data_IF_536370583747
#
_entry.id   IF_536370583747
#
_cell.length_a   1.000
_cell.length_b   1.000
_cell.length_c   1.000
_cell.angle_alpha   90.00
_cell.angle_beta   90.00
_cell.angle_gamma   90.00
#
_symmetry.space_group_name_H-M   'P 1'
#
loop_
_entity.id
_entity.type
_entity.pdbx_description
1 polymer ?
#
# COMPACT_ATOMS: atom_id res chain seq x y z
N UNK A 1 9.36 -8.51 -9.63
CA UNK A 1 9.93 -7.92 -8.79
C UNK A 1 9.16 -7.19 -8.48
N UNK A 2 8.76 -6.89 -7.08
CA UNK A 2 7.41 -6.21 -6.48
C UNK A 2 7.12 -4.43 -6.91
N UNK A 3 8.40 -4.04 -7.25
CA UNK A 3 8.49 -2.93 -8.21
C UNK A 3 6.82 -2.57 -10.01
N UNK A 4 6.86 -3.89 -9.83
CA UNK A 4 5.99 -4.11 -10.84
C UNK A 4 4.73 -4.77 -9.88
N UNK A 5 3.59 -3.99 -10.43
CA UNK A 5 2.36 -5.15 -9.70
C UNK A 5 1.90 -6.28 -9.84
N UNK A 6 2.90 -6.96 -9.83
CA UNK A 6 2.53 -8.79 -9.77
C UNK A 6 1.51 -9.40 -9.05
N UNK A 7 1.32 -10.24 -9.53
CA UNK A 7 0.18 -11.27 -8.59
C UNK A 7 1.40 -12.23 -7.68
N UNK A 8 0.74 -12.55 -6.10
CA UNK A 8 1.27 -14.07 -6.32
C UNK A 8 1.36 -14.88 -6.66
N UNK A 9 2.77 -15.48 -6.66
CA UNK A 9 3.04 -16.66 -7.25
C UNK A 9 3.00 -18.03 -6.34
N UNK A 10 3.66 -17.73 -5.16
CA UNK A 10 3.70 -18.83 -3.99
C UNK A 10 2.64 -17.83 -2.86
N UNK A 11 1.39 -18.99 -2.65
CA UNK A 11 0.76 -17.96 -2.07
C UNK A 11 0.83 -18.85 -0.02
N UNK A 12 1.81 -19.90 -0.29
CA UNK A 12 2.64 -19.98 0.91
C UNK A 12 2.89 -19.25 1.62
N UNK A 13 3.59 -18.19 1.07
CA UNK A 13 4.43 -17.08 1.61
C UNK A 13 3.70 -16.63 2.50
N UNK A 14 4.31 -15.14 3.72
CA UNK A 14 3.41 -14.93 4.68
C UNK A 14 4.13 -13.62 4.83
N UNK A 15 4.23 -13.00 4.92
CA UNK A 15 4.71 -11.26 5.39
C UNK A 15 5.47 -11.68 6.66
N UNK A 16 6.75 -11.38 6.47
CA UNK A 16 7.98 -11.45 7.52
C UNK A 16 8.42 -10.00 7.35
N UNK A 17 8.25 -8.37 6.79
CA UNK A 17 8.36 -7.40 6.83
C UNK A 17 7.41 -6.54 6.68
N UNK A 18 6.97 -5.47 7.55
CA UNK A 18 6.16 -4.19 7.30
C UNK A 18 6.63 -2.89 7.62
N UNK A 19 6.76 -2.69 6.13
CA UNK A 19 7.25 -1.17 5.89
C UNK A 19 5.78 -0.30 6.66
N UNK A 20 6.21 0.16 7.52
CA UNK A 20 5.55 1.81 8.33
C UNK A 20 5.94 2.98 7.72
N UNK A 21 7.12 3.19 7.39
CA UNK A 21 7.60 4.38 6.58
C UNK A 21 6.69 4.81 5.26
N UNK A 22 6.39 6.55 5.30
CA UNK A 22 5.34 6.89 4.46
C UNK A 22 5.34 6.58 3.07
N UNK A 23 4.63 6.98 2.29
CA UNK A 23 5.33 7.11 1.09
C UNK A 23 6.00 8.14 0.85
N UNK A 24 7.02 8.01 -0.73
CA UNK A 24 8.11 9.04 -0.92
C UNK A 24 9.49 8.34 0.17
N UNK A 25 9.49 7.77 1.34
CA UNK A 25 10.72 7.69 2.14
C UNK A 25 11.21 6.47 1.74
N UNK A 26 11.61 5.99 0.62
CA UNK A 26 12.36 4.70 0.03
C UNK A 26 11.41 3.42 -0.11
N UNK A 27 10.16 3.86 0.21
CA UNK A 27 9.64 2.20 -0.19
C UNK A 27 9.79 1.20 -0.81
N UNK A 28 9.73 1.80 -1.93
CA UNK A 28 9.81 0.97 -3.35
C UNK A 28 11.82 -0.54 -2.92
N UNK A 29 12.33 0.93 -2.29
CA UNK A 29 13.89 0.61 -2.20
C UNK A 29 14.14 -0.58 -1.23
N UNK A 30 13.38 -0.68 -0.05
CA UNK A 30 12.59 -1.17 1.28
C UNK A 30 12.08 -3.25 0.44
N UNK A 31 10.59 -2.67 -0.04
CA UNK A 31 10.20 -3.87 -0.66
C UNK A 31 11.35 -4.72 -1.63
N UNK A 32 12.00 -3.94 -2.66
CA UNK A 32 13.42 -4.50 -3.32
C UNK A 32 14.39 -5.07 -2.83
N UNK A 33 15.09 -4.49 -1.71
CA UNK A 33 15.94 -5.17 -0.65
C UNK A 33 15.27 -6.27 -0.15
N UNK A 34 14.03 -6.62 0.45
CA UNK A 34 13.10 -7.74 1.30
C UNK A 34 13.21 -8.51 0.18
N UNK A 35 12.66 -8.65 -0.82
CA UNK A 35 12.69 -9.27 -2.21
C UNK A 35 14.10 -10.45 -2.14
N UNK A 36 15.15 -9.69 -2.28
CA UNK A 36 16.53 -10.20 -2.32
C UNK A 36 16.82 -11.33 -1.44
N UNK A 37 16.58 -10.56 0.04
CA UNK A 37 17.14 -11.25 1.16
C UNK A 37 16.09 -12.29 1.78
N UNK A 38 14.87 -12.50 1.68
CA UNK A 38 13.92 -12.78 1.83
C UNK A 38 13.39 -14.10 1.00
N UNK A 39 13.60 -14.01 -0.27
CA UNK A 39 13.50 -14.82 -1.56
C UNK A 39 11.82 -14.96 -1.70
N UNK A 40 11.36 -13.52 -1.81
CA UNK A 40 10.02 -13.60 -2.02
C UNK A 40 9.59 -12.65 -2.53
N UNK A 41 8.12 -12.50 -2.93
CA UNK A 41 8.05 -11.12 -3.80
C UNK A 41 7.26 -10.28 -2.68
N UNK A 42 7.17 -8.90 -3.18
CA UNK A 42 7.25 -7.93 -2.12
C UNK A 42 5.86 -7.44 -2.64
N UNK A 43 5.29 -6.27 -1.90
CA UNK A 43 3.70 -5.59 -2.16
C UNK A 43 4.26 -4.78 -1.74
N UNK A 44 3.98 -3.51 -3.07
CA UNK A 44 4.25 -1.87 -2.98
C UNK A 44 2.82 -1.61 -3.51
N UNK A 45 3.04 -0.52 -2.78
CA UNK A 45 1.49 0.26 -2.63
C UNK A 45 1.09 0.78 -3.87
N UNK A 46 2.40 1.87 -4.33
CA UNK A 46 2.08 2.52 -5.87
C UNK A 46 2.43 1.78 -6.94
N UNK A 47 3.00 0.87 -6.52
CA UNK A 47 3.64 0.05 -7.91
C UNK A 47 2.33 -0.91 -8.06
N UNK A 48 1.75 -1.61 -7.41
CA UNK A 48 0.56 -2.29 -7.44
C UNK A 48 -0.75 -1.59 -7.30
N UNK A 49 -0.74 -0.62 -6.58
CA UNK A 49 -2.11 0.48 -7.43
C UNK A 49 -1.93 0.65 -8.91
N UNK A 50 -1.18 1.14 -9.35
CA UNK A 50 -0.80 1.78 -10.65
C UNK A 50 -1.48 0.24 -11.94
N UNK A 51 -0.70 -1.16 -11.51
CA UNK A 51 -0.32 -2.04 -12.36
C UNK A 51 -1.27 -3.66 -12.33
N UNK A 52 -1.76 -3.43 -11.23
CA UNK A 52 -3.20 -4.54 -11.05
C UNK A 52 -4.54 -4.41 -11.42
N UNK A 53 -4.83 -5.58 -11.30
CA UNK A 53 -6.61 -5.57 -11.56
C UNK A 53 -7.62 -4.64 -10.91
N UNK A 54 -8.63 -3.97 -11.23
CA UNK A 54 -9.34 -3.71 -10.76
C UNK A 54 -9.66 -3.99 -9.68
N UNK A 55 -10.30 -5.13 -9.13
CA UNK A 55 -10.30 -5.61 -8.23
C UNK A 55 -9.36 -5.40 -6.58
N UNK A 56 -8.42 -5.92 -7.14
CA UNK A 56 -7.13 -5.14 -6.51
C UNK A 56 -7.16 -3.54 -5.57
N UNK A 57 -7.36 -2.37 -6.42
CA UNK A 57 -7.49 -1.15 -6.28
C UNK A 57 -8.72 -1.04 -5.22
N UNK A 58 -10.09 -1.88 -5.93
CA UNK A 58 -11.16 -1.84 -5.24
C UNK A 58 -11.10 -2.46 -3.63
N UNK A 59 -10.52 -2.95 -3.74
CA UNK A 59 -9.90 -3.94 -2.42
C UNK A 59 -9.03 -2.76 -1.21
N UNK A 60 -8.49 -2.23 -1.75
CA UNK A 60 -7.28 -1.08 -1.19
C UNK A 60 -8.26 -0.02 -0.68
N UNK A 61 -9.23 0.78 -1.76
CA UNK A 61 -10.43 1.71 -1.64
C UNK A 61 -11.46 1.23 -0.37
N UNK A 62 -11.70 -0.62 -0.58
CA UNK A 62 -12.35 -1.04 0.74
C UNK A 62 -12.14 -1.08 2.31
N UNK A 63 -10.31 -1.22 2.01
CA UNK A 63 -9.99 -0.99 3.57
C UNK A 63 -9.54 0.15 3.97
N UNK A 64 -9.93 1.36 3.61
CA UNK A 64 -10.12 2.77 3.73
C UNK A 64 -11.53 3.24 4.12
N UNK A 65 -12.67 2.96 3.20
CA UNK A 65 -13.98 2.55 3.32
C UNK A 65 -14.20 1.82 4.69
N UNK A 66 -13.65 1.17 5.10
CA UNK A 66 -14.29 0.00 6.29
C UNK A 66 -13.42 0.30 7.33
N UNK A 67 -12.15 1.48 7.66
CA UNK A 67 -11.34 1.32 8.40
C UNK A 67 -11.76 1.21 9.96
N UNK A 68 -13.04 1.77 10.61
CA UNK A 68 -13.73 0.94 11.71
C UNK A 68 -14.23 -0.02 11.64
N UNK A 69 -14.37 -1.02 10.90
CA UNK A 69 -14.79 -2.52 10.63
C UNK A 69 -13.63 -3.28 10.67
N UNK A 70 -12.90 -3.59 12.20
CA UNK A 70 -12.04 -4.53 11.96
C UNK A 70 -11.77 -5.69 11.80
N UNK A 71 -12.49 -6.53 11.93
CA UNK A 71 -12.97 -8.13 11.00
C UNK A 71 -12.69 -7.72 9.41
N UNK A 72 -13.80 -6.73 9.04
CA UNK A 72 -13.25 -6.53 7.78
C UNK A 72 -11.78 -6.30 7.04
N UNK A 73 -11.68 -5.26 8.18
CA UNK A 73 -10.01 -4.95 7.39
C UNK A 73 -9.18 -5.81 7.63
N UNK A 74 -9.21 -7.07 8.69
CA UNK A 74 -8.10 -7.94 8.86
C UNK A 74 -8.38 -8.98 7.91
N UNK A 75 -9.80 -9.04 6.85
CA UNK A 75 -10.12 -10.12 5.97
C UNK A 75 -9.22 -9.57 4.92
N UNK A 76 -9.68 -8.50 4.57
CA UNK A 76 -8.79 -7.64 3.20
C UNK A 76 -7.87 -7.45 3.49
N UNK A 77 -6.80 -7.44 3.98
CA UNK A 77 -5.48 -7.12 4.47
C UNK A 77 -4.95 -8.58 4.23
N UNK A 78 -5.62 -9.64 4.83
CA UNK A 78 -5.21 -10.90 4.79
C UNK A 78 -5.09 -11.20 3.23
N UNK A 79 -6.23 -11.10 2.47
CA UNK A 79 -6.29 -11.38 1.36
C UNK A 79 -5.21 -10.67 0.29
N UNK A 80 -5.19 -9.34 0.24
CA UNK A 80 -4.08 -8.33 -0.16
C UNK A 80 -3.17 -9.36 -0.33
N UNK A 81 -2.45 -8.95 1.29
CA UNK A 81 -0.90 -9.61 1.55
C UNK A 81 -0.70 -11.28 1.18
N UNK A 82 -1.75 -12.12 0.79
CA UNK A 82 -1.47 -13.01 0.87
C UNK A 82 -0.35 -13.55 -0.16
N UNK A 83 0.78 -14.32 0.01
CA UNK A 83 1.74 -15.07 -0.73
C UNK A 83 3.12 -13.67 -1.05
N UNK A 84 2.73 -12.88 -0.35
CA UNK A 84 3.99 -11.57 -0.06
C UNK A 84 4.59 -11.74 1.20
N UNK A 85 6.06 -11.54 1.01
CA UNK A 85 7.02 -11.44 2.01
C UNK A 85 6.94 -9.89 2.62
N UNK A 86 6.85 -8.95 2.02
CA UNK A 86 6.94 -7.70 2.58
C UNK A 86 5.88 -6.43 2.29
N UNK A 87 5.23 -5.78 3.01
CA UNK A 87 4.32 -4.73 2.60
C UNK A 87 5.00 -3.47 2.53
N UNK A 88 4.76 -2.56 1.88
CA UNK A 88 4.73 -1.51 2.38
C UNK A 88 4.40 -0.27 1.43
N UNK A 89 4.25 1.10 1.67
CA UNK A 89 3.00 2.39 1.06
C UNK A 89 2.18 2.06 1.08
N UNK A 90 1.22 2.91 0.25
CA UNK A 90 -0.38 3.08 0.49
C UNK A 90 -0.95 1.65 0.00
N UNK A 91 -2.12 1.06 0.62
CA UNK A 91 -2.66 1.66 2.21
C UNK A 91 -1.92 0.73 3.03
N UNK A 92 -0.60 0.11 2.80
CA UNK A 92 -0.60 -0.71 3.89
C UNK A 92 0.55 -0.17 5.34
N UNK A 93 0.77 1.08 4.88
CA UNK A 93 1.62 1.85 6.11
C UNK A 93 0.37 2.52 7.12
N UNK A 94 -0.59 2.74 6.68
CA UNK A 94 -1.79 2.87 7.70
C UNK A 94 -2.38 2.21 8.37
N UNK A 95 -2.19 0.83 8.24
CA UNK A 95 -2.77 -0.36 8.77
C UNK A 95 -1.86 -1.15 9.45
N UNK A 96 -0.35 -0.64 9.67
CA UNK A 96 0.26 -1.12 10.77
C UNK A 96 0.12 -2.09 11.82
N UNK A 97 -1.17 -1.90 12.61
CA UNK A 97 -1.50 -2.58 13.63
C UNK A 97 -1.99 -3.46 13.95
N UNK A 98 -2.79 -3.46 12.56
CA UNK A 98 -3.84 -4.74 12.14
C UNK A 98 -2.80 -5.55 11.66
N UNK A 99 -1.64 -5.28 10.12
CA UNK A 99 -0.90 -6.04 9.92
C UNK A 99 0.13 -6.99 11.10
N UNK A 100 0.34 -6.23 11.89
CA UNK A 100 1.28 -6.81 12.90
C UNK A 100 0.18 -8.15 14.04
N UNK A 101 -1.20 -7.48 14.01
CA UNK A 101 -2.03 -8.96 14.15
C UNK A 101 -2.50 -10.27 13.36
N UNK A 102 -2.04 -9.67 12.13
CA UNK A 102 -2.30 -10.64 11.45
C UNK A 102 -0.48 -11.79 11.21
N UNK A 103 0.09 -11.08 11.66
CA UNK A 103 1.82 -11.24 11.32
C UNK A 103 2.65 -11.13 12.46
N UNK A 104 2.08 -11.67 13.61
CA UNK A 104 3.06 -11.41 15.13
C UNK A 104 4.27 -11.60 15.02
N UNK A 105 4.68 -12.87 13.91
CA UNK A 105 5.93 -12.76 13.93
C UNK A 105 7.07 -11.62 12.93
N UNK A 106 6.32 -11.09 12.65
CA UNK A 106 6.65 -9.81 11.19
C UNK A 106 7.31 -8.64 12.10
N UNK A 107 8.63 -8.33 11.66
CA UNK A 107 9.34 -7.06 11.49
C UNK A 107 8.76 -6.13 11.12
N UNK A 108 8.72 -5.05 12.23
CA UNK A 108 8.25 -4.04 11.81
C UNK A 108 9.33 -2.99 11.20
N UNK A 109 9.42 -2.26 10.00
CA UNK A 109 10.83 -1.27 9.57
C UNK A 109 10.32 0.28 9.42
N UNK A 110 10.64 0.63 10.17
CA UNK A 110 10.29 2.83 9.93
C UNK A 110 11.04 3.18 9.51
N UNK A 111 11.55 3.53 8.21
CA UNK A 111 12.61 4.57 7.13
C UNK A 111 11.79 5.82 7.39
N UNK A 112 12.38 6.35 7.84
CA UNK A 112 12.33 8.03 8.03
C UNK A 112 13.26 8.85 6.91
N UNK A 113 12.42 10.43 6.76
CA UNK A 113 13.21 11.09 6.05
C UNK A 113 13.22 12.17 6.58
N UNK A 114 13.83 13.07 6.21
CA UNK A 114 13.91 14.70 7.00
C UNK A 114 12.88 15.31 6.27
N UNK A 115 11.75 16.03 7.47
CA UNK A 115 10.94 16.72 6.60
C UNK A 115 9.87 17.25 5.59
N UNK A 116 11.79 18.11 5.53
CA UNK A 116 11.38 19.36 4.77
C UNK A 116 11.97 18.68 2.97
N UNK A 117 12.56 17.39 3.06
CA UNK A 117 12.94 17.11 1.61
C UNK A 117 12.05 16.44 1.70
N UNK A 118 11.17 15.35 2.66
CA UNK A 118 9.81 14.42 2.61
C UNK A 118 8.99 15.30 1.54
N UNK A 119 8.53 16.68 2.35
CA UNK A 119 7.48 17.21 1.64
C UNK A 119 7.54 17.72 0.10
N UNK A 120 9.37 18.50 -0.16
CA UNK A 120 9.70 18.42 -1.66
C UNK A 120 9.44 17.47 -2.76
N UNK A 121 9.62 16.13 -2.15
CA UNK A 121 9.15 15.16 -2.41
C UNK A 121 7.65 14.59 -3.03
N UNK A 122 7.18 15.16 -1.52
CA UNK A 122 5.73 14.51 -1.85
C UNK A 122 4.74 15.17 -1.91
N UNK A 123 5.23 16.44 -1.92
CA UNK A 123 3.98 17.77 -2.21
C UNK A 123 3.52 17.92 -3.55
N UNK A 124 4.56 17.41 -5.00
CA UNK A 124 4.14 16.83 -5.95
C UNK A 124 2.82 16.60 -6.28
N UNK A 125 3.26 15.19 -5.57
CA UNK A 125 2.05 13.80 -5.53
C UNK A 125 0.82 14.42 -4.92
N UNK A 126 0.79 15.37 -3.64
CA UNK A 126 -0.40 15.76 -3.03
C UNK A 126 -1.35 16.41 -3.91
N UNK A 127 -0.30 17.48 -4.67
CA UNK A 127 -0.74 18.16 -5.32
C UNK A 127 -1.48 17.78 -6.51
N UNK A 128 -1.63 16.96 -7.09
CA UNK A 128 -1.63 16.43 -8.07
C UNK A 128 -2.67 15.33 -7.89
N UNK A 129 -2.87 14.63 -6.74
CA UNK A 129 -4.10 13.80 -6.18
C UNK A 129 -5.27 14.43 -5.53
N UNK A 130 -5.41 15.99 -5.00
CA UNK A 130 -6.24 17.12 -4.92
C UNK A 130 -7.29 17.66 -5.80
N UNK A 131 -6.57 16.91 -7.50
CA UNK A 131 -7.28 17.14 -8.39
C UNK A 131 -8.50 17.15 -8.62
N UNK A 132 -9.44 17.00 -8.47
CA UNK A 132 -11.15 16.77 -8.48
C UNK A 132 -11.34 15.94 -10.16
N UNK A 133 -11.06 16.93 -10.59
CA UNK A 133 -11.24 16.33 -12.48
C UNK A 133 -10.72 14.72 -13.16
N UNK A 134 -9.70 14.76 -12.19
CA UNK A 134 -8.81 13.72 -12.18
C UNK A 134 -9.73 11.96 -12.10
N UNK A 135 -10.26 12.80 -10.80
CA UNK A 135 -11.87 11.79 -10.87
C UNK A 135 -12.74 10.89 -11.70
N UNK A 136 -13.03 12.27 -12.49
CA UNK A 136 -13.92 12.16 -13.35
C UNK A 136 -12.96 11.18 -14.75
N UNK A 137 -11.81 11.83 -15.10
CA UNK A 137 -10.79 11.53 -16.32
C UNK A 137 -10.74 9.85 -15.83
N UNK A 138 -10.50 9.59 -14.25
CA UNK A 138 -10.21 7.89 -14.27
C UNK A 138 -11.25 7.23 -14.30
N UNK A 139 -12.37 7.60 -13.94
CA UNK A 139 -13.66 6.92 -13.61
C UNK A 139 -14.01 5.80 -14.72
N UNK A 140 -13.85 5.76 -16.38
CA UNK A 140 -14.25 4.38 -17.34
C UNK A 140 -12.57 3.69 -16.59
N UNK A 141 -11.57 4.39 -16.43
CA UNK A 141 -10.39 2.72 -16.39
C UNK A 141 -10.49 2.81 -15.12
N UNK A 142 -10.60 1.03 -15.79
CA UNK A 142 -10.04 -0.08 -14.69
C UNK A 142 -8.97 0.01 -13.37
N UNK A 143 -9.19 0.02 -12.26
CA UNK A 143 -7.92 -0.09 -11.18
C UNK A 143 -8.20 1.16 -11.17
N UNK A 144 -7.68 2.09 -11.96
CA UNK A 144 -8.03 3.87 -11.51
C UNK A 144 -8.60 4.51 -10.68
N UNK A 145 -10.25 4.01 -11.58
CA UNK A 145 -11.47 4.27 -10.61
C UNK A 145 -11.40 4.45 -9.52
N UNK A 146 -10.57 3.70 -8.44
CA UNK A 146 -10.48 3.81 -7.36
C UNK A 146 -9.49 4.23 -7.15
N UNK A 147 -8.49 5.27 -7.73
CA UNK A 147 -7.59 5.34 -7.07
C UNK A 147 -7.52 7.05 -6.15
N UNK A 148 -8.83 7.93 -6.24
CA UNK A 148 -9.02 8.94 -5.47
C UNK A 148 -9.60 8.49 -4.35
N UNK A 149 -10.50 7.48 -4.26
CA UNK A 149 -11.02 7.36 -2.97
C UNK A 149 -10.26 6.28 -2.21
N UNK A 150 -8.77 5.87 -2.79
CA UNK A 150 -8.10 5.93 -1.70
C UNK A 150 -7.28 6.75 -1.28
N UNK A 151 -6.93 7.93 -1.99
CA UNK A 151 -6.07 8.73 -1.17
C UNK A 151 -7.10 9.75 -0.70
N UNK A 152 -7.96 9.98 -0.73
CA UNK A 152 -9.24 10.72 -0.01
C UNK A 152 -9.28 9.96 1.11
N UNK A 153 -9.35 8.30 1.24
CA UNK A 153 -9.62 7.61 2.65
C UNK A 153 -7.87 7.58 3.48
N UNK A 154 -6.73 7.81 2.74
CA UNK A 154 -5.57 7.74 3.50
C UNK A 154 -5.92 9.15 4.08
N UNK A 155 -5.68 10.73 3.51
CA UNK A 155 -6.14 11.80 4.10
C UNK A 155 -7.04 11.76 5.15
N UNK A 156 -8.22 10.94 5.48
CA UNK A 156 -9.09 11.25 6.61
C UNK A 156 -8.85 10.26 7.88
N UNK A 157 -7.24 9.56 7.60
CA UNK A 157 -6.85 8.88 8.57
C UNK A 157 -6.30 9.70 9.55
N UNK A 158 -5.76 10.81 9.02
CA UNK A 158 -5.29 12.25 9.80
C UNK A 158 -6.04 13.11 10.12
N UNK A 159 -7.44 13.66 10.01
CA UNK A 159 -7.97 14.14 10.57
C UNK A 159 -8.69 14.23 11.92
#
# INVERSE_FOLDING_TARGET
MGANGSKPVDRSQRVKVIGAGYPRTGTTTLVLACEKLLNGQGLHGGSHGLAREDEYNRKCYELYKYRHDKPRVLQLLKELTEGFVVTSDIPFFSFVPELCELYPDAQVVYVKRDPKTWWRSMGAVASNAQTKFLSMLFWPVPGWRWSIGVIDGMAAMYD
#
